data_IF_648456388399
#
_entry.id   IF_648456388399
#
_cell.length_a   1.000
_cell.length_b   1.000
_cell.length_c   1.000
_cell.angle_alpha   90.00
_cell.angle_beta   90.00
_cell.angle_gamma   90.00
#
_symmetry.space_group_name_H-M   'P 1'
#
loop_
_entity.id
_entity.type
_entity.pdbx_description
1 polymer ?
#
# COMPACT_ATOMS: atom_id res chain seq x y z
N UNK A 1 -27.23 -6.68 -3.96
CA UNK A 1 -25.82 -7.28 -3.43
C UNK A 1 -24.71 -6.72 -3.93
N UNK A 2 -24.90 -6.46 -5.20
CA UNK A 2 -23.51 -6.70 -6.13
C UNK A 2 -22.87 -4.82 -5.77
N UNK A 3 -23.84 -4.00 -6.14
CA UNK A 3 -23.75 -2.45 -6.04
C UNK A 3 -22.86 -2.18 -4.27
N UNK A 4 -23.22 -3.03 -3.51
CA UNK A 4 -22.64 -2.71 -1.92
C UNK A 4 -21.54 -3.07 -1.85
N UNK A 5 -20.87 -4.90 -2.74
CA UNK A 5 -19.99 -5.15 -2.84
C UNK A 5 -18.99 -4.05 -3.69
N UNK A 6 -19.43 -3.62 -4.59
CA UNK A 6 -18.48 -2.61 -5.78
C UNK A 6 -18.26 -1.45 -4.66
N UNK A 7 -18.82 -0.68 -3.84
CA UNK A 7 -19.07 0.16 -3.06
C UNK A 7 -17.20 -0.04 -2.04
N UNK A 8 -17.87 -1.20 -1.14
CA UNK A 8 -16.73 -1.48 -0.39
C UNK A 8 -15.55 -2.01 -1.11
N UNK A 9 -15.15 -2.28 -2.06
CA UNK A 9 -14.25 -2.65 -2.72
C UNK A 9 -13.37 -1.68 -3.83
N UNK A 10 -14.31 -0.62 -4.12
CA UNK A 10 -13.94 1.14 -4.30
C UNK A 10 -13.51 1.69 -2.81
N UNK A 11 -13.75 1.84 -1.89
CA UNK A 11 -13.84 2.49 -1.05
C UNK A 11 -12.10 2.01 -0.63
N UNK A 12 -12.40 0.35 -0.30
CA UNK A 12 -11.23 -0.11 0.05
C UNK A 12 -9.52 0.13 -0.83
N UNK A 13 -10.14 0.01 -1.88
CA UNK A 13 -9.51 0.76 -2.39
C UNK A 13 -8.36 1.56 -2.68
N UNK A 14 -9.59 2.67 -2.32
CA UNK A 14 -9.48 4.17 -2.22
C UNK A 14 -8.31 4.60 -0.55
N UNK A 15 -8.80 4.08 0.46
CA UNK A 15 -7.85 3.69 1.30
C UNK A 15 -6.56 2.94 1.00
N UNK A 16 -6.55 2.18 0.39
CA UNK A 16 -5.44 1.81 0.29
C UNK A 16 -4.19 2.95 -0.82
N UNK A 17 -4.31 3.63 -1.83
CA UNK A 17 -3.92 4.20 -2.28
C UNK A 17 -4.20 5.69 -1.50
N UNK A 18 -4.81 5.85 -0.16
CA UNK A 18 -4.83 7.32 0.45
C UNK A 18 -3.36 6.96 1.41
N UNK A 19 -3.12 5.84 2.16
CA UNK A 19 -1.86 5.21 2.96
C UNK A 19 -0.71 5.30 2.25
N UNK A 20 -0.98 4.85 0.73
CA UNK A 20 0.24 5.11 0.22
C UNK A 20 0.67 6.16 -0.39
N UNK A 21 0.11 7.10 -0.31
CA UNK A 21 0.53 8.76 -0.75
C UNK A 21 1.10 9.19 0.64
N UNK A 22 -0.13 9.11 1.69
CA UNK A 22 0.08 9.89 2.94
C UNK A 22 1.91 8.94 3.93
N UNK A 23 1.77 7.76 3.58
CA UNK A 23 2.93 6.98 3.88
C UNK A 23 4.22 7.76 3.39
N UNK A 24 4.10 7.49 2.00
CA UNK A 24 5.36 8.10 0.96
C UNK A 24 5.92 9.77 1.39
N UNK A 25 5.02 10.63 1.51
CA UNK A 25 5.20 11.91 2.54
C UNK A 25 5.83 12.11 4.02
N UNK A 26 4.77 10.87 4.44
CA UNK A 26 5.62 10.69 5.80
C UNK A 26 7.12 10.55 6.34
N UNK A 27 7.25 9.28 5.27
CA UNK A 27 8.62 8.79 5.30
C UNK A 27 9.49 9.80 4.74
N UNK A 28 9.42 10.54 3.73
CA UNK A 28 10.06 11.82 2.96
C UNK A 28 10.50 13.00 3.72
N UNK A 29 10.21 13.07 4.96
CA UNK A 29 10.34 13.82 6.11
C UNK A 29 11.74 13.25 6.92
N UNK A 30 11.53 11.93 6.96
CA UNK A 30 12.52 11.31 7.71
C UNK A 30 13.82 10.40 7.00
N UNK A 31 14.04 11.26 5.88
CA UNK A 31 14.83 10.45 4.71
C UNK A 31 16.54 10.94 5.23
N UNK A 32 17.34 10.06 5.83
CA UNK A 32 18.33 10.83 6.09
C UNK A 32 19.38 11.50 5.02
N UNK A 33 20.43 12.35 4.99
CA UNK A 33 21.19 13.31 3.65
C UNK A 33 22.62 11.96 3.24
N UNK A 34 22.47 10.81 4.11
CA UNK A 34 23.23 9.34 3.32
C UNK A 34 22.31 8.78 2.22
N UNK A 35 20.95 9.21 1.90
CA UNK A 35 20.20 8.67 1.09
C UNK A 35 20.94 8.66 -0.28
N UNK A 36 20.88 8.06 -1.21
CA UNK A 36 21.29 8.78 -2.70
C UNK A 36 20.25 9.52 -3.19
N UNK A 37 21.06 10.46 -4.06
CA UNK A 37 20.88 11.75 -4.76
C UNK A 37 19.25 11.40 -5.72
N UNK A 38 18.24 12.10 -5.18
CA UNK A 38 17.31 11.77 -6.09
C UNK A 38 17.58 12.75 -7.73
N UNK A 39 18.14 11.63 -8.32
CA UNK A 39 17.89 11.80 -9.67
C UNK A 39 16.70 12.14 -10.19
N UNK A 40 16.51 12.98 -10.18
CA UNK A 40 14.54 13.59 -10.45
C UNK A 40 14.35 12.80 -11.77
N UNK A 41 15.54 12.08 -12.42
CA UNK A 41 14.56 11.54 -13.64
C UNK A 41 13.49 10.28 -13.43
N UNK A 42 12.65 10.32 -14.24
CA UNK A 42 11.56 9.62 -14.35
C UNK A 42 11.83 8.14 -13.81
N UNK A 43 12.92 7.93 -14.49
CA UNK A 43 13.53 6.63 -14.22
C UNK A 43 13.82 6.19 -13.08
N UNK A 44 14.31 6.84 -12.19
CA UNK A 44 14.72 6.98 -11.07
C UNK A 44 14.40 7.14 -9.61
N UNK A 45 13.09 7.77 -10.01
CA UNK A 45 11.98 8.29 -8.88
C UNK A 45 11.75 6.89 -7.59
N UNK A 46 12.71 6.62 -7.11
CA UNK A 46 12.87 6.19 -5.94
C UNK A 46 11.09 6.53 -4.83
N UNK A 47 10.26 5.84 -4.76
CA UNK A 47 9.65 6.30 -4.01
C UNK A 47 9.90 6.02 -2.10
N UNK A 48 9.44 6.73 -1.49
CA UNK A 48 9.88 6.15 -0.48
C UNK A 48 10.17 5.38 0.58
N UNK A 49 9.02 4.93 -0.32
CA UNK A 49 8.29 3.30 0.14
C UNK A 49 9.49 2.31 -0.04
N UNK A 50 9.93 2.26 -0.97
CA UNK A 50 10.74 1.43 -1.95
C UNK A 50 12.46 1.45 -1.70
N UNK A 51 12.63 2.79 -1.15
CA UNK A 51 14.24 3.32 -0.12
C UNK A 51 14.32 2.00 0.96
N UNK A 52 15.61 1.59 0.92
CA UNK A 52 16.01 0.63 2.09
C UNK A 52 15.91 1.22 3.87
N UNK A 53 15.83 0.84 4.34
CA UNK A 53 15.28 1.08 5.80
C UNK A 53 16.77 1.62 6.21
N UNK A 54 17.90 1.91 6.00
CA UNK A 54 19.08 2.34 6.29
C UNK A 54 19.45 3.21 6.51
N UNK A 55 18.40 4.27 5.02
CA UNK A 55 18.77 5.50 4.78
C UNK A 55 17.72 6.51 5.21
N UNK A 56 16.73 5.75 6.34
CA UNK A 56 15.99 6.65 7.47
C UNK A 56 16.40 6.49 8.52
N UNK A 57 15.74 8.14 9.44
CA UNK A 57 16.18 8.11 10.74
C UNK A 57 15.21 6.65 11.52
N UNK A 58 15.62 6.67 13.06
CA UNK A 58 15.21 5.70 13.22
C UNK A 58 13.09 5.85 13.63
N UNK A 59 13.33 7.18 14.03
CA UNK A 59 11.69 7.71 13.63
C UNK A 59 11.24 7.07 12.21
N UNK A 60 12.16 7.25 11.16
CA UNK A 60 11.20 7.06 10.00
C UNK A 60 11.49 5.40 10.23
N UNK A 61 11.93 4.65 10.34
CA UNK A 61 12.57 3.11 10.42
C UNK A 61 10.84 2.40 11.09
N UNK A 62 10.58 3.31 12.18
CA UNK A 62 9.21 2.87 12.74
C UNK A 62 7.95 2.89 12.08
N UNK A 63 8.37 3.79 11.65
CA UNK A 63 6.85 4.70 10.93
C UNK A 63 6.99 3.68 9.15
N UNK A 64 7.99 3.82 8.74
CA UNK A 64 8.14 2.60 7.39
C UNK A 64 7.73 1.38 8.13
N UNK A 65 7.73 0.59 9.35
CA UNK A 65 7.22 -0.75 9.80
C UNK A 65 5.76 -0.51 9.84
N UNK A 66 5.25 0.03 10.60
CA UNK A 66 4.20 0.66 10.94
C UNK A 66 3.12 0.85 9.59
N UNK A 67 3.75 1.00 8.60
CA UNK A 67 2.96 1.97 7.16
C UNK A 67 2.86 0.38 6.89
N UNK A 68 4.18 0.01 6.44
CA UNK A 68 3.79 -1.49 5.68
C UNK A 68 3.15 -2.30 6.31
N UNK A 69 2.73 -2.92 7.72
CA UNK A 69 1.81 -3.19 8.39
C UNK A 69 0.63 -3.28 8.37
N UNK A 70 0.06 -1.99 7.87
CA UNK A 70 -1.20 -1.45 7.63
C UNK A 70 -1.86 -1.56 6.44
N UNK A 71 -0.60 -1.70 5.50
CA UNK A 71 -0.54 -1.82 4.13
C UNK A 71 -0.17 -2.89 3.59
N UNK A 72 0.11 -3.83 3.94
CA UNK A 72 -0.29 -5.23 4.11
C UNK A 72 -1.36 -5.95 4.66
N UNK A 73 -2.03 -5.36 5.72
CA UNK A 73 -3.37 -5.75 6.52
C UNK A 73 -4.39 -5.15 5.38
N UNK A 74 -4.27 -4.02 4.91
CA UNK A 74 -5.57 -3.81 3.92
C UNK A 74 -5.21 -4.43 2.69
N UNK A 75 -3.94 -4.76 2.17
CA UNK A 75 -4.04 -5.88 1.19
C UNK A 75 -4.64 -6.89 1.37
N UNK A 76 -4.66 -7.55 2.48
CA UNK A 76 -4.88 -9.07 2.66
C UNK A 76 -6.73 -9.43 2.79
N UNK A 77 -7.25 -7.71 3.41
CA UNK A 77 -8.41 -8.30 3.93
C UNK A 77 -9.02 -7.83 1.97
N UNK A 78 -8.56 -6.86 1.50
CA UNK A 78 -8.97 -7.26 -0.40
C UNK A 78 -8.53 -8.48 -0.91
N UNK A 79 -7.85 -9.06 -0.59
CA UNK A 79 -7.55 -10.23 -1.29
C UNK A 79 -8.57 -11.55 -0.87
N UNK A 80 -9.13 -11.62 0.39
CA UNK A 80 -9.78 -12.16 1.06
C UNK A 80 -11.24 -12.25 0.36
N UNK A 81 -11.23 -10.65 0.13
CA UNK A 81 -12.86 -10.16 -0.10
C UNK A 81 -12.99 -10.84 -1.75
N UNK A 82 -11.59 -10.65 -2.71
CA UNK A 82 -11.62 -10.87 -4.00
C UNK A 82 -11.85 -12.54 -3.96
N UNK A 83 -10.90 -13.21 -3.27
CA UNK A 83 -11.06 -14.78 -3.49
C UNK A 83 -12.60 -15.09 -2.83
N UNK A 84 -13.01 -14.81 -1.81
CA UNK A 84 -14.37 -15.31 -1.59
C UNK A 84 -15.54 -14.56 -2.76
N UNK A 85 -15.43 -13.86 -3.61
CA UNK A 85 -16.20 -13.32 -4.89
C UNK A 85 -16.04 -14.66 -5.64
N UNK A 86 -14.35 -14.45 -6.26
CA UNK A 86 -14.20 -15.57 -6.92
C UNK A 86 -14.80 -17.14 -6.75
N UNK A 87 -14.59 -17.69 -5.76
CA UNK A 87 -15.10 -19.09 -4.74
C UNK A 87 -16.77 -18.94 -4.92
N UNK A 88 -17.57 -18.00 -4.87
CA UNK A 88 -18.79 -17.63 -5.03
C UNK A 88 -19.46 -17.83 -6.14
N UNK A 89 -18.83 -17.07 -7.14
CA UNK A 89 -19.29 -17.28 -8.89
C UNK A 89 -18.91 -18.74 -9.31
N UNK A 90 -17.94 -19.00 -9.06
CA UNK A 90 -17.60 -20.22 -9.08
C UNK A 90 -18.37 -21.65 -9.10
N UNK A 91 -18.79 -21.54 -7.60
CA UNK A 91 -20.17 -22.34 -7.49
C UNK A 91 -20.99 -22.16 -7.81
N UNK A 92 -21.93 -20.91 -8.29
CA UNK A 92 -22.56 -20.12 -8.72
C UNK A 92 -22.98 -20.78 -10.51
N UNK A 93 -21.78 -20.46 -10.78
CA UNK A 93 -21.19 -20.94 -12.26
C UNK A 93 -21.64 -22.38 -12.98
N UNK A 94 -21.48 -22.79 -11.96
CA UNK A 94 -21.27 -24.56 -12.07
C UNK A 94 -22.53 -25.40 -11.24
N UNK A 95 -23.44 -24.47 -10.65
CA UNK A 95 -24.76 -25.10 -10.25
C UNK A 95 -25.56 -24.44 -11.28
#
# INVERSE_FOLDING_TARGET
MDTIMFYIIVSLMFIFCIIMLVLSSLLYKHILPSAPERDLSVQSNIWPLTLAAEHFSESGQRIRTIGFKILWCCAGVIGVIISGIIVFLLVVTNT
#
